data_IF_481265163378
#
_entry.id   IF_481265163378
#
_cell.length_a   1.000
_cell.length_b   1.000
_cell.length_c   1.000
_cell.angle_alpha   90.00
_cell.angle_beta   90.00
_cell.angle_gamma   90.00
#
_symmetry.space_group_name_H-M   'P 1'
#
loop_
_entity.id
_entity.type
_entity.pdbx_description
1 polymer ?
#
# COMPACT_ATOMS: atom_id res chain seq x y z
N UNK A 1 38.33 -5.59 10.41
CA UNK A 1 37.58 -6.81 11.35
C UNK A 1 36.34 -6.68 11.19
N UNK A 2 35.77 -8.42 11.10
CA UNK A 2 34.21 -8.15 10.43
C UNK A 2 33.43 -8.58 11.80
N UNK A 3 33.91 -8.49 13.05
CA UNK A 3 32.86 -9.01 14.25
C UNK A 3 32.16 -8.19 14.70
N UNK A 4 32.46 -6.78 14.52
CA UNK A 4 31.90 -5.20 15.13
C UNK A 4 30.81 -5.23 13.57
N UNK A 5 30.52 -5.66 12.82
CA UNK A 5 29.59 -5.29 12.08
C UNK A 5 30.90 -5.02 10.69
N UNK A 6 30.45 -5.21 9.59
CA UNK A 6 31.42 -5.11 8.28
C UNK A 6 31.57 -3.41 7.43
N UNK A 7 32.39 -2.68 8.40
CA UNK A 7 32.04 -1.05 7.76
C UNK A 7 33.13 -0.76 6.28
N UNK A 8 34.18 -2.17 6.14
CA UNK A 8 35.08 -2.05 5.50
C UNK A 8 34.64 -2.60 4.02
N UNK A 9 33.32 -3.19 4.01
CA UNK A 9 32.80 -4.26 3.05
C UNK A 9 33.44 -5.47 2.52
N UNK A 10 34.02 -6.17 3.71
CA UNK A 10 34.81 -7.38 3.01
C UNK A 10 33.98 -8.68 2.80
N UNK A 11 34.48 -9.36 1.83
CA UNK A 11 34.02 -10.77 1.46
C UNK A 11 34.40 -11.58 2.32
N UNK A 12 34.10 -12.70 2.96
CA UNK A 12 34.52 -13.60 3.62
C UNK A 12 34.37 -14.68 2.23
N UNK A 13 36.03 -15.45 1.75
CA UNK A 13 35.75 -16.49 1.18
C UNK A 13 36.54 -17.31 1.91
N UNK A 14 35.46 -18.68 2.57
CA UNK A 14 35.80 -19.57 3.43
C UNK A 14 35.13 -21.54 3.32
N UNK A 15 35.76 -22.30 3.72
CA UNK A 15 34.95 -23.61 3.52
C UNK A 15 35.36 -24.18 4.26
N UNK A 16 35.38 -23.88 5.63
CA UNK A 16 34.63 -24.28 7.07
C UNK A 16 33.65 -24.02 7.32
N UNK A 17 33.10 -24.90 7.64
CA UNK A 17 31.46 -24.74 7.88
C UNK A 17 30.98 -24.11 9.31
N UNK A 18 32.25 -24.40 9.56
CA UNK A 18 31.88 -23.71 11.83
C UNK A 18 31.80 -22.33 11.32
N UNK A 19 32.87 -21.66 10.38
CA UNK A 19 33.28 -20.31 10.52
C UNK A 19 31.67 -19.88 9.91
N UNK A 20 31.50 -19.97 8.46
CA UNK A 20 30.45 -19.76 8.00
C UNK A 20 29.26 -19.67 8.92
N UNK A 21 28.83 -20.63 9.20
CA UNK A 21 27.41 -20.33 10.60
C UNK A 21 27.95 -19.17 11.49
N UNK A 22 28.68 -19.05 12.18
CA UNK A 22 29.29 -17.74 12.53
C UNK A 22 29.35 -16.45 11.71
N UNK A 23 29.98 -16.51 10.81
CA UNK A 23 29.80 -15.15 9.87
C UNK A 23 28.17 -15.00 9.04
N UNK A 24 27.31 -16.00 8.70
CA UNK A 24 26.20 -15.81 8.63
C UNK A 24 25.35 -15.25 9.80
N UNK A 25 25.49 -15.35 10.82
CA UNK A 25 24.57 -14.70 12.15
C UNK A 25 25.22 -13.19 12.42
N UNK A 26 25.92 -12.88 11.09
CA UNK A 26 26.16 -10.99 11.36
C UNK A 26 25.64 -10.47 10.30
N UNK A 27 24.88 -9.53 10.23
CA UNK A 27 24.11 -9.31 8.48
C UNK A 27 25.26 -8.66 8.05
N UNK A 28 24.75 -8.15 6.51
CA UNK A 28 25.97 -7.81 5.86
C UNK A 28 27.13 -8.04 5.17
N UNK A 29 27.74 -9.29 5.08
CA UNK A 29 28.82 -9.99 5.12
C UNK A 29 28.54 -10.89 4.05
N UNK A 30 29.05 -10.96 2.77
CA UNK A 30 28.78 -11.57 1.83
C UNK A 30 29.94 -12.80 1.98
N UNK A 31 29.25 -14.11 1.66
CA UNK A 31 30.37 -15.12 1.84
C UNK A 31 30.33 -16.11 0.69
N UNK A 32 31.74 -16.54 0.35
CA UNK A 32 32.17 -17.45 -0.70
C UNK A 32 32.57 -18.41 -0.89
N UNK A 33 32.13 -19.29 -1.13
CA UNK A 33 32.65 -20.96 -1.44
C UNK A 33 33.44 -20.98 -2.80
N UNK A 34 34.34 -22.35 -2.91
CA UNK A 34 34.73 -22.98 -4.33
C UNK A 34 33.96 -23.97 -4.40
N UNK A 35 33.34 -24.56 -5.03
CA UNK A 35 32.52 -25.45 -5.66
C UNK A 35 33.42 -25.70 -7.01
N UNK A 36 34.34 -26.95 -6.88
CA UNK A 36 35.06 -27.74 -8.00
C UNK A 36 35.79 -26.89 -8.84
N UNK A 37 35.36 -26.32 -9.46
CA UNK A 37 36.16 -25.32 -10.45
C UNK A 37 35.92 -23.68 -10.55
N UNK A 38 34.45 -23.51 -9.58
CA UNK A 38 33.98 -22.43 -9.43
C UNK A 38 34.04 -21.40 -8.22
N UNK A 39 34.13 -20.45 -8.77
CA UNK A 39 33.85 -19.20 -7.07
C UNK A 39 32.02 -18.72 -6.86
N UNK A 40 31.18 -19.37 -6.38
CA UNK A 40 30.22 -18.83 -6.00
C UNK A 40 29.95 -18.17 -4.57
N UNK A 41 29.01 -16.77 -4.88
CA UNK A 41 28.71 -16.15 -3.86
C UNK A 41 27.50 -17.15 -3.27
N UNK A 42 27.62 -16.64 -2.05
CA UNK A 42 26.16 -17.64 -1.21
C UNK A 42 24.90 -16.23 -1.50
N UNK A 43 23.83 -16.70 -1.11
CA UNK A 43 22.74 -16.35 -0.50
C UNK A 43 22.57 -15.05 0.08
N UNK A 44 22.08 -14.20 0.59
CA UNK A 44 22.06 -13.37 1.68
C UNK A 44 21.30 -14.08 2.71
N UNK A 45 22.42 -13.81 4.06
CA UNK A 45 22.14 -14.56 5.27
C UNK A 45 20.32 -14.12 5.25
N UNK A 46 19.66 -15.08 5.99
CA UNK A 46 18.15 -15.11 6.35
C UNK A 46 18.10 -13.07 7.53
N UNK A 47 18.96 -13.49 7.99
CA UNK A 47 19.34 -11.74 8.87
C UNK A 47 19.66 -10.90 8.31
N UNK A 48 20.42 -11.07 7.21
CA UNK A 48 20.70 -9.64 6.55
C UNK A 48 19.35 -9.23 5.35
N UNK A 49 18.87 -9.80 5.19
CA UNK A 49 17.37 -9.95 4.21
C UNK A 49 16.58 -9.13 5.53
N UNK A 50 16.15 -9.60 6.88
CA UNK A 50 15.60 -9.16 7.83
C UNK A 50 16.30 -7.25 7.97
N UNK A 51 17.52 -7.75 7.88
CA UNK A 51 17.94 -5.86 8.01
C UNK A 51 17.44 -5.38 7.13
N UNK A 52 17.86 -5.70 5.72
CA UNK A 52 17.44 -4.68 4.79
C UNK A 52 16.16 -4.19 4.96
N UNK A 53 14.66 -5.12 5.25
CA UNK A 53 13.83 -5.30 5.09
C UNK A 53 13.19 -4.06 6.14
N UNK A 54 13.90 -3.92 7.39
CA UNK A 54 13.75 -2.73 8.56
C UNK A 54 14.36 -1.86 8.37
N UNK A 55 15.51 -1.72 7.59
CA UNK A 55 15.50 -0.27 6.91
C UNK A 55 15.11 0.48 5.90
N UNK A 56 14.57 -0.58 4.92
CA UNK A 56 13.39 0.15 3.83
C UNK A 56 12.07 -0.14 4.29
N UNK A 57 11.87 -0.88 5.55
CA UNK A 57 10.44 -0.02 6.46
C UNK A 57 10.62 0.99 7.18
N UNK A 58 12.12 1.80 7.37
CA UNK A 58 12.28 2.69 8.00
C UNK A 58 12.16 2.81 9.70
N UNK A 59 12.20 1.41 9.96
CA UNK A 59 12.39 1.09 11.39
C UNK A 59 13.78 1.65 12.16
N UNK A 60 14.66 1.03 11.57
CA UNK A 60 16.38 1.77 11.56
C UNK A 60 16.06 3.14 11.59
N UNK A 61 15.76 3.94 11.10
CA UNK A 61 16.04 5.30 11.16
C UNK A 61 15.77 5.87 12.70
N UNK A 62 16.88 6.83 12.94
CA UNK A 62 17.56 7.61 13.77
C UNK A 62 15.72 8.31 14.17
N UNK A 63 15.64 8.65 15.43
CA UNK A 63 14.46 9.70 15.56
C UNK A 63 14.29 11.12 15.03
N UNK A 64 15.76 11.70 15.43
CA UNK A 64 16.27 12.98 14.88
C UNK A 64 15.91 12.79 13.30
N UNK A 65 16.12 11.79 12.37
CA UNK A 65 16.32 11.44 11.06
C UNK A 65 14.68 11.82 10.56
N UNK A 66 14.07 10.63 11.60
CA UNK A 66 12.49 10.83 11.50
C UNK A 66 11.78 12.35 11.34
N UNK A 67 12.58 13.05 12.66
CA UNK A 67 12.12 13.76 12.65
C UNK A 67 12.47 15.30 11.42
N UNK A 68 13.62 15.54 11.09
CA UNK A 68 13.73 16.03 10.39
C UNK A 68 13.16 15.74 8.86
N UNK A 69 12.88 14.23 8.45
CA UNK A 69 12.58 14.01 7.13
C UNK A 69 10.60 14.10 7.50
N UNK A 70 10.34 14.72 8.73
CA UNK A 70 9.02 15.23 8.23
C UNK A 70 8.84 16.94 8.61
N UNK A 71 10.09 17.14 9.08
CA UNK A 71 10.11 19.04 9.07
C UNK A 71 10.24 19.62 7.10
N UNK A 72 11.16 18.38 6.77
CA UNK A 72 11.30 18.75 5.12
C UNK A 72 10.26 18.68 4.22
N UNK A 73 9.39 17.20 4.81
CA UNK A 73 8.07 17.26 3.96
C UNK A 73 6.95 18.84 4.68
N UNK A 74 6.94 18.95 5.44
CA UNK A 74 6.51 20.21 5.23
C UNK A 74 6.21 21.45 4.78
N UNK A 75 7.89 21.86 4.84
CA UNK A 75 8.02 22.72 4.36
C UNK A 75 8.00 22.63 2.23
N UNK A 76 8.19 21.35 2.04
CA UNK A 76 8.00 20.96 0.55
C UNK A 76 6.50 20.69 0.33
N UNK A 77 5.84 20.73 1.34
CA UNK A 77 3.96 20.51 0.81
C UNK A 77 3.44 19.50 0.46
N UNK A 78 4.34 18.51 1.12
CA UNK A 78 4.09 16.94 0.69
C UNK A 78 2.93 16.43 1.62
N UNK A 79 3.23 16.76 3.12
CA UNK A 79 1.90 16.67 3.75
C UNK A 79 0.80 16.92 3.63
N UNK A 80 -0.08 16.26 2.97
CA UNK A 80 -1.68 15.81 2.94
C UNK A 80 -2.60 16.51 4.08
N UNK A 81 -2.34 17.26 4.29
CA UNK A 81 -3.53 18.16 5.45
C UNK A 81 -4.60 17.64 4.82
N UNK A 82 -5.15 16.39 5.98
CA UNK A 82 -6.82 16.30 5.35
C UNK A 82 -8.08 17.53 5.43
N UNK A 83 -7.58 18.51 6.95
CA UNK A 83 -8.51 19.89 6.64
C UNK A 83 -8.35 20.52 5.91
N UNK A 84 -7.02 21.23 5.19
CA UNK A 84 -7.33 21.63 3.98
C UNK A 84 -7.32 21.48 2.69
N UNK A 85 -8.48 19.88 2.73
CA UNK A 85 -9.32 19.89 2.05
C UNK A 85 -10.60 20.58 1.81
N UNK A 86 -10.77 21.93 2.13
CA UNK A 86 -11.91 22.33 2.43
C UNK A 86 -12.84 22.16 1.53
N UNK A 87 -13.65 21.74 1.99
CA UNK A 87 -14.84 20.57 0.61
C UNK A 87 -15.35 21.66 -0.31
N UNK A 88 -15.07 21.62 -1.37
CA UNK A 88 -15.75 22.75 -2.49
C UNK A 88 -17.18 22.57 -2.09
N UNK A 89 -17.35 23.92 -1.94
CA UNK A 89 -18.94 24.49 -1.61
C UNK A 89 -19.44 23.89 -2.67
N UNK A 90 -20.34 22.63 -2.65
CA UNK A 90 -21.18 21.99 -3.67
C UNK A 90 -22.09 23.51 -4.36
N UNK A 91 -21.71 24.03 -5.28
CA UNK A 91 -22.85 24.99 -6.59
C UNK A 91 -24.40 24.45 -5.76
N UNK A 92 -24.60 26.01 -5.37
CA UNK A 92 -26.06 25.23 -5.50
C UNK A 92 -27.00 25.38 -6.43
N UNK A 93 -27.95 24.29 -6.71
CA UNK A 93 -28.74 24.31 -8.02
C UNK A 93 -29.43 25.61 -8.40
N UNK A 94 -29.23 26.18 -9.27
CA UNK A 94 -29.73 27.57 -9.93
C UNK A 94 -31.13 27.15 -9.62
N UNK A 95 -32.04 28.53 -9.64
CA UNK A 95 -33.15 27.66 -9.46
C UNK A 95 -33.76 27.76 -11.46
N UNK A 96 -35.25 27.39 -11.15
CA UNK A 96 -35.18 26.81 -12.78
C UNK A 96 -35.17 28.25 -13.42
N UNK A 97 -34.38 27.25 -14.48
CA UNK A 97 -34.09 28.30 -15.89
C UNK A 97 -35.01 29.28 -15.97
N UNK A 98 -35.09 30.42 -16.01
CA UNK A 98 -36.56 31.62 -16.51
C UNK A 98 -36.86 31.28 -17.59
N UNK A 99 -36.65 30.58 -18.58
CA UNK A 99 -37.38 29.93 -20.13
C UNK A 99 -38.50 29.01 -19.91
N UNK A 100 -38.02 28.14 -18.15
CA UNK A 100 -38.81 26.71 -18.46
C UNK A 100 -40.15 27.18 -17.89
N UNK A 101 -41.44 27.31 -18.87
CA UNK A 101 -42.27 27.27 -19.15
C UNK A 101 -43.10 25.71 -18.60
N UNK A 102 -42.75 25.12 -17.53
CA UNK A 102 -43.38 23.94 -16.75
C UNK A 102 -44.71 24.16 -16.19
N UNK A 103 -45.55 23.90 -16.55
CA UNK A 103 -47.24 23.93 -15.88
C UNK A 103 -46.45 23.63 -14.36
N UNK A 104 -47.22 24.41 -13.54
CA UNK A 104 -47.36 23.94 -11.98
C UNK A 104 -47.90 22.75 -11.63
N UNK A 105 -47.54 22.15 -11.33
CA UNK A 105 -47.96 20.68 -10.73
C UNK A 105 -49.12 21.05 -9.69
N UNK A 106 -50.38 20.81 -10.16
CA UNK A 106 -50.85 20.87 -8.74
C UNK A 106 -51.06 19.73 -8.09
N UNK A 107 -50.82 19.90 -6.46
CA UNK A 107 -51.20 19.12 -5.85
C UNK A 107 -52.76 18.18 -5.82
N UNK A 108 -52.57 16.89 -5.93
CA UNK A 108 -53.38 16.01 -5.83
C UNK A 108 -54.20 15.89 -4.33
N UNK A 109 -55.35 16.07 -4.18
CA UNK A 109 -55.84 15.96 -3.05
C UNK A 109 -56.34 14.53 -2.73
N UNK A 110 -55.96 13.91 -1.47
CA UNK A 110 -55.73 12.36 -1.31
C UNK A 110 -57.38 11.36 -1.57
N UNK A 111 -56.71 10.50 -2.49
CA UNK A 111 -58.01 9.34 -2.39
C UNK A 111 -57.19 8.15 -2.02
N UNK A 112 -57.21 7.45 -0.97
CA UNK A 112 -56.96 6.60 -0.67
C UNK A 112 -56.36 5.22 -1.72
N UNK A 113 -55.21 3.99 -1.94
CA UNK A 113 -54.89 2.94 -2.48
C UNK A 113 -55.78 2.30 -3.00
N UNK A 114 -55.26 0.90 -3.44
CA UNK A 114 -54.10 0.87 -3.94
C UNK A 114 -53.87 -0.67 -5.30
N UNK A 115 -52.39 -0.34 -5.30
CA UNK A 115 -51.96 -1.47 -6.58
C UNK A 115 -52.37 -1.98 -7.76
N UNK A 116 -52.23 -2.21 -8.97
CA UNK A 116 -49.96 -2.14 -9.34
C UNK A 116 -50.95 -1.80 -10.62
N UNK A 117 -50.10 -1.82 -11.93
CA UNK A 117 -48.03 -2.45 -11.70
C UNK A 117 -47.60 -1.31 -12.66
N UNK A 118 -46.34 -1.27 -12.53
CA UNK A 118 -45.46 -0.29 -12.99
C UNK A 118 -44.83 -0.56 -14.12
N UNK A 119 -44.67 0.28 -15.68
CA UNK A 119 -44.28 -0.48 -16.98
C UNK A 119 -42.53 0.41 -16.32
N UNK A 120 -41.57 -0.31 -15.89
CA UNK A 120 -40.24 0.36 -15.96
C UNK A 120 -39.67 1.24 -16.83
N UNK A 121 -39.51 2.46 -16.40
CA UNK A 121 -38.53 3.45 -17.48
C UNK A 121 -37.14 3.06 -17.09
N UNK A 122 -36.34 2.33 -18.14
CA UNK A 122 -34.79 1.89 -17.94
C UNK A 122 -34.25 2.94 -17.83
N UNK A 123 -33.29 2.56 -16.40
CA UNK A 123 -32.45 2.94 -16.26
C UNK A 123 -30.56 2.75 -16.57
N UNK A 124 -30.25 3.92 -17.14
CA UNK A 124 -28.77 3.73 -17.35
C UNK A 124 -27.96 3.53 -16.42
N UNK A 125 -27.69 2.11 -17.21
CA UNK A 125 -26.14 1.65 -16.23
C UNK A 125 -25.33 2.39 -16.61
N UNK A 126 -24.53 2.84 -15.94
CA UNK A 126 -22.94 3.63 -15.70
C UNK A 126 -22.52 2.31 -15.70
N UNK A 127 -21.82 1.62 -16.01
CA UNK A 127 -21.01 0.77 -16.03
C UNK A 127 -19.60 1.35 -15.15
N UNK A 128 -19.44 0.56 -13.48
CA UNK A 128 -18.67 0.65 -12.48
C UNK A 128 -17.04 -0.73 -12.79
N UNK A 129 -16.46 -0.14 -13.83
CA UNK A 129 -15.31 -1.01 -13.48
C UNK A 129 -14.87 -1.20 -12.24
N UNK A 130 -15.18 -2.21 -11.87
CA UNK A 130 -14.79 -3.30 -10.30
C UNK A 130 -14.13 -3.91 -10.72
N UNK A 131 -12.68 -3.66 -10.34
CA UNK A 131 -11.56 -4.40 -9.83
C UNK A 131 -11.66 -5.14 -8.93
N UNK A 132 -11.84 -6.70 -9.05
CA UNK A 132 -11.85 -7.77 -8.23
C UNK A 132 -11.19 -7.74 -6.89
N UNK A 133 -11.56 -8.22 -5.18
CA UNK A 133 -11.28 -8.78 -4.89
C UNK A 133 -11.63 -10.18 -4.79
N UNK A 134 -11.21 -11.32 -5.34
CA UNK A 134 -11.98 -12.80 -4.39
C UNK A 134 -10.41 -13.29 -3.05
N UNK A 135 -11.04 -12.97 -2.09
CA UNK A 135 -9.95 -14.03 -1.20
C UNK A 135 -10.92 -14.91 -0.84
N UNK A 136 -10.60 -16.24 -0.87
CA UNK A 136 -11.28 -17.33 -0.10
C UNK A 136 -10.23 -18.81 -0.70
N UNK A 137 -9.46 -19.39 -0.14
CA UNK A 137 -9.32 -20.02 0.96
C UNK A 137 -10.62 -21.07 0.94
N UNK A 138 -10.19 -22.53 0.82
CA UNK A 138 -10.63 -24.23 1.06
C UNK A 138 -9.82 -24.52 1.98
N UNK A 139 -10.41 -25.00 2.90
CA UNK A 139 -9.72 -26.03 3.79
C UNK A 139 -10.73 -27.31 3.67
N UNK A 140 -10.33 -28.80 4.18
CA UNK A 140 -10.56 -30.16 4.41
C UNK A 140 -10.75 -30.55 3.25
N UNK A 141 -10.14 -32.30 3.16
CA UNK A 141 -9.65 -33.03 3.94
C UNK A 141 -9.92 -34.38 3.79
N UNK A 142 -9.12 -35.46 4.06
CA UNK A 142 -8.93 -36.56 3.51
C UNK A 142 -9.08 -37.73 2.54
N UNK A 143 -8.20 -38.52 2.60
CA UNK A 143 -7.24 -39.37 1.77
C UNK A 143 -5.71 -40.11 2.12
#
# INVERSE_FOLDING_TARGET
MVDDGNPHHYFVATQDQNLSVKVKKNPGIPLMFIIQNTIVLDKPSPRTVAFVKAVEAGQLVSVHEKQSIKELKEEQGLVRNPELRKRRKKKKVGGPNPLSCLKKKKKAQDTKSPASEKKRKRKRIRIRNKSTPKVSAQQGAEG
#
